data_IF_365745510240
#
_entry.id   IF_365745510240
#
_cell.length_a   1.000
_cell.length_b   1.000
_cell.length_c   1.000
_cell.angle_alpha   90.00
_cell.angle_beta   90.00
_cell.angle_gamma   90.00
#
_symmetry.space_group_name_H-M   'P 1'
#
loop_
_entity.id
_entity.type
_entity.pdbx_description
1 polymer ?
#
# COMPACT_ATOMS: atom_id res chain seq x y z
N UNK A 1 -0.88 2.19 7.73
CA UNK A 1 -1.27 1.22 8.54
C UNK A 1 -1.92 1.58 9.48
N UNK A 2 -3.20 0.41 9.80
CA UNK A 2 -4.09 0.95 10.88
C UNK A 2 -3.66 0.31 11.90
N UNK A 3 -3.21 0.86 12.95
CA UNK A 3 -2.73 -0.65 14.14
C UNK A 3 -4.49 -0.47 15.31
N UNK A 4 -5.01 0.35 15.20
CA UNK A 4 -6.37 -0.62 16.14
C UNK A 4 -7.01 -0.91 15.35
N UNK A 5 -7.26 -1.12 14.35
CA UNK A 5 -8.29 -2.34 13.04
C UNK A 5 -7.24 -3.44 12.92
N UNK A 6 -6.14 -3.36 12.92
CA UNK A 6 -5.38 -4.65 13.14
C UNK A 6 -5.26 -5.28 14.25
N UNK A 7 -5.74 -6.81 14.46
CA UNK A 7 -5.87 -7.60 15.25
C UNK A 7 -5.33 -9.35 14.91
N UNK A 8 -5.15 -9.91 15.95
CA UNK A 8 -4.58 -11.05 16.13
C UNK A 8 -5.97 -11.77 16.44
N UNK A 9 -6.36 -13.24 15.90
CA UNK A 9 -7.45 -13.79 16.35
C UNK A 9 -6.80 -15.66 16.92
N UNK A 10 -7.59 -15.93 17.05
CA UNK A 10 -7.19 -17.26 17.73
C UNK A 10 -5.53 -17.74 17.89
N UNK A 11 -4.85 -16.13 18.41
CA UNK A 11 -3.27 -16.81 18.40
C UNK A 11 -2.36 -16.80 17.81
N UNK A 12 -3.09 -17.20 16.20
CA UNK A 12 -2.16 -17.25 14.97
C UNK A 12 -2.66 -16.46 13.50
N UNK A 13 -4.36 -16.19 13.72
CA UNK A 13 -4.49 -14.92 12.71
C UNK A 13 -4.69 -13.82 12.53
N UNK A 14 -3.57 -13.28 12.13
CA UNK A 14 -3.18 -11.67 11.75
C UNK A 14 -4.77 -10.79 10.44
N UNK A 15 -5.36 -10.53 10.93
CA UNK A 15 -6.02 -9.30 10.55
C UNK A 15 -5.80 -7.80 10.78
N UNK A 16 -4.73 -7.14 9.27
CA UNK A 16 -4.55 -6.29 9.05
C UNK A 16 -5.29 -5.30 8.21
N UNK A 17 -5.31 -4.03 8.89
CA UNK A 17 -5.90 -2.97 7.72
C UNK A 17 -4.99 -1.73 7.94
N UNK A 18 -5.03 -1.20 6.70
CA UNK A 18 -4.41 -0.07 6.05
C UNK A 18 -5.47 0.69 4.80
N UNK A 19 -5.22 1.60 5.19
CA UNK A 19 -6.27 2.85 3.95
C UNK A 19 -5.25 3.19 3.09
N UNK A 20 -5.35 3.52 1.70
CA UNK A 20 -4.48 3.88 1.03
C UNK A 20 -5.62 4.87 0.00
N UNK A 21 -4.80 6.16 -0.04
CA UNK A 21 -5.93 7.17 -1.37
C UNK A 21 -5.93 6.25 -2.48
N UNK A 22 -7.06 5.92 -3.04
CA UNK A 22 -7.19 5.21 -4.36
C UNK A 22 -6.86 5.90 -5.32
N UNK A 23 -6.96 7.34 -5.76
CA UNK A 23 -6.97 8.28 -6.87
C UNK A 23 -5.27 8.84 -6.25
N UNK A 24 -4.81 9.51 -5.62
CA UNK A 24 -3.51 10.44 -5.14
C UNK A 24 -2.43 9.41 -5.13
N UNK A 25 -2.83 7.96 -4.18
CA UNK A 25 -1.99 7.35 -4.16
C UNK A 25 -1.31 6.17 -5.44
N UNK A 26 -2.53 6.11 -6.36
CA UNK A 26 -1.66 5.20 -7.72
C UNK A 26 -1.49 6.57 -8.62
N UNK A 27 -2.25 7.58 -8.87
CA UNK A 27 -1.61 8.77 -9.53
C UNK A 27 -0.04 8.65 -9.42
N UNK A 28 0.78 9.07 -8.09
CA UNK A 28 2.07 9.09 -8.22
C UNK A 28 2.66 7.72 -8.40
N UNK A 29 2.07 6.67 -8.46
CA UNK A 29 2.83 5.44 -8.39
C UNK A 29 2.76 5.06 -9.65
N UNK A 30 1.69 5.54 -10.86
CA UNK A 30 1.82 5.66 -12.08
C UNK A 30 3.30 6.50 -12.80
N UNK A 31 3.21 7.44 -11.82
CA UNK A 31 4.27 8.50 -12.12
C UNK A 31 6.27 7.95 -11.90
N UNK A 32 6.13 7.62 -10.85
CA UNK A 32 7.58 6.61 -10.25
C UNK A 32 7.65 5.39 -11.44
N UNK A 33 6.73 4.75 -11.80
CA UNK A 33 6.90 3.37 -12.69
C UNK A 33 7.28 3.93 -13.94
N UNK A 34 6.97 5.27 -14.67
CA UNK A 34 7.47 6.02 -15.86
C UNK A 34 8.14 6.67 -15.65
N UNK A 35 8.61 6.82 -14.93
CA UNK A 35 10.20 7.55 -14.43
C UNK A 35 11.73 6.38 -14.49
N UNK A 36 11.05 5.29 -13.19
CA UNK A 36 11.94 3.85 -13.35
C UNK A 36 11.89 3.36 -14.84
N UNK A 37 10.74 3.21 -15.50
CA UNK A 37 11.36 3.60 -17.00
C UNK A 37 12.03 4.43 -18.17
N UNK A 38 11.79 5.19 -17.41
CA UNK A 38 12.77 6.30 -18.66
C UNK A 38 14.26 6.41 -18.07
N UNK A 39 14.80 6.02 -17.09
CA UNK A 39 15.87 5.37 -16.48
C UNK A 39 16.60 3.79 -17.06
N UNK A 40 15.74 2.91 -17.22
CA UNK A 40 15.99 1.53 -17.19
C UNK A 40 16.13 1.82 -19.07
N UNK A 41 16.11 2.55 -20.23
CA UNK A 41 16.04 3.07 -21.22
C UNK A 41 17.45 3.80 -21.66
#
# INVERSE_FOLDING_TARGET
FDATLTKVIAGTLVKVCAWYDNEWGFSNRMIDTALAWSKAS
#
